data_IF_748440948698
#
_entry.id   IF_748440948698
#
_cell.length_a   1.000
_cell.length_b   1.000
_cell.length_c   1.000
_cell.angle_alpha   90.00
_cell.angle_beta   90.00
_cell.angle_gamma   90.00
#
_symmetry.space_group_name_H-M   'P 1'
#
loop_
_entity.id
_entity.type
_entity.pdbx_description
1 polymer ?
#
# COMPACT_ATOMS: atom_id res chain seq x y z
N UNK A 1 2.71 -14.81 13.61
CA UNK A 1 3.40 -13.69 13.36
C UNK A 1 4.28 -13.22 12.33
N UNK A 2 3.90 -12.53 11.11
CA UNK A 2 4.58 -11.95 10.12
C UNK A 2 5.73 -11.64 10.51
N UNK A 3 6.62 -12.22 9.76
CA UNK A 3 7.96 -11.33 10.58
C UNK A 3 8.27 -9.90 9.76
N UNK A 4 8.68 -9.18 10.01
CA UNK A 4 8.59 -8.15 8.81
C UNK A 4 10.03 -8.02 8.25
N UNK A 5 9.92 -7.98 6.90
CA UNK A 5 11.09 -8.39 6.07
C UNK A 5 11.91 -7.88 6.16
N UNK A 6 13.59 -8.41 6.97
CA UNK A 6 14.46 -6.87 6.76
C UNK A 6 14.96 -6.61 6.16
N UNK A 7 14.64 -6.37 4.65
CA UNK A 7 14.83 -5.64 3.74
C UNK A 7 14.20 -3.93 3.72
N UNK A 8 13.23 -3.98 4.25
CA UNK A 8 12.64 -2.68 4.67
C UNK A 8 12.94 -2.16 5.60
N UNK A 9 12.67 -0.54 5.53
CA UNK A 9 12.70 0.57 6.72
C UNK A 9 11.28 0.94 7.49
N UNK A 10 10.42 1.01 6.76
CA UNK A 10 9.31 1.26 7.47
C UNK A 10 8.19 0.07 7.50
N UNK A 11 7.61 0.02 8.13
CA UNK A 11 6.39 -1.29 8.70
C UNK A 11 5.40 -1.27 7.83
N UNK A 12 4.88 -2.09 7.26
CA UNK A 12 4.01 -2.18 6.26
C UNK A 12 2.78 -3.47 7.01
N UNK A 13 1.71 -2.91 6.96
CA UNK A 13 0.50 -3.63 6.62
C UNK A 13 -0.74 -3.57 5.95
N UNK A 14 -0.53 -4.63 5.20
CA UNK A 14 -1.41 -5.14 4.11
C UNK A 14 -2.93 -5.69 4.44
N UNK A 15 -4.12 -4.84 4.55
CA UNK A 15 -5.50 -5.47 4.87
C UNK A 15 -6.04 -5.99 3.73
N UNK A 16 -6.71 -6.80 3.28
CA UNK A 16 -7.44 -7.13 2.08
C UNK A 16 -8.70 -7.75 2.49
N UNK A 17 -9.88 -7.19 2.08
CA UNK A 17 -11.45 -7.56 2.12
C UNK A 17 -11.45 -7.71 0.54
N UNK A 18 -11.89 -9.34 0.28
CA UNK A 18 -12.95 -9.57 -0.50
C UNK A 18 -13.77 -8.72 -0.83
N UNK A 19 -14.49 -9.03 -2.36
CA UNK A 19 -15.37 -8.16 -3.10
C UNK A 19 -16.41 -9.23 -2.80
N UNK A 20 -17.84 -8.83 -1.91
CA UNK A 20 -19.04 -8.88 -1.58
C UNK A 20 -19.78 -8.40 -2.55
N UNK A 21 -20.83 -8.86 -3.47
CA UNK A 21 -21.49 -8.23 -3.75
C UNK A 21 -22.80 -8.19 -2.92
N UNK A 22 -23.14 -6.47 -2.43
CA UNK A 22 -24.16 -5.92 -1.80
C UNK A 22 -25.52 -6.40 -2.33
N UNK A 23 -25.78 -6.18 -4.06
CA UNK A 23 -26.93 -6.49 -4.40
C UNK A 23 -26.60 -7.10 -5.55
N UNK A 24 -28.00 -7.60 -6.33
CA UNK A 24 -27.55 -8.08 -7.81
C UNK A 24 -27.50 -6.60 -8.62
N UNK A 25 -26.71 -6.71 -9.24
CA UNK A 25 -26.31 -5.45 -10.35
C UNK A 25 -25.06 -4.40 -9.56
N UNK A 26 -24.57 -4.31 -8.72
CA UNK A 26 -23.59 -3.65 -8.03
C UNK A 26 -22.46 -4.45 -8.28
N UNK A 27 -21.31 -3.65 -8.61
CA UNK A 27 -20.13 -4.62 -9.02
C UNK A 27 -19.53 -4.19 -7.50
N UNK A 28 -19.07 -5.94 -7.26
CA UNK A 28 -18.46 -6.25 -6.34
C UNK A 28 -16.79 -6.11 -6.27
N UNK A 29 -16.19 -5.09 -5.75
CA UNK A 29 -15.54 -4.38 -5.88
C UNK A 29 -14.06 -5.24 -4.35
N UNK A 30 -12.52 -5.14 -5.03
CA UNK A 30 -11.63 -5.99 -3.35
C UNK A 30 -11.55 -4.36 -3.30
N UNK A 31 -11.08 -4.87 -1.97
CA UNK A 31 -11.13 -3.78 -0.68
C UNK A 31 -9.28 -3.35 -0.47
N UNK A 32 -8.40 -2.98 -0.76
CA UNK A 32 -6.93 -3.15 -0.01
C UNK A 32 -6.93 -2.02 0.63
N UNK A 33 -6.50 -2.14 1.68
CA UNK A 33 -6.14 -1.15 2.95
C UNK A 33 -4.50 -1.11 3.00
N UNK A 34 -3.94 -0.42 3.13
CA UNK A 34 -2.06 -0.32 2.71
C UNK A 34 -1.80 0.68 4.19
N UNK A 35 -1.33 0.06 5.50
CA UNK A 35 -0.73 1.06 6.10
C UNK A 35 0.75 1.06 6.11
N UNK A 36 1.26 3.04 6.77
CA UNK A 36 2.41 2.27 6.48
C UNK A 36 3.12 3.22 7.14
N UNK A 37 3.97 2.94 7.85
CA UNK A 37 4.75 3.68 8.90
C UNK A 37 4.18 3.67 11.02
N UNK A 38 2.88 3.01 10.57
CA UNK A 38 2.57 2.48 11.90
C UNK A 38 3.33 1.43 12.71
N UNK A 39 4.24 1.79 13.72
CA UNK A 39 5.04 0.86 14.22
C UNK A 39 4.71 0.91 15.50
N UNK A 40 3.57 -0.28 16.16
CA UNK A 40 3.19 -0.32 17.81
C UNK A 40 4.25 -0.64 18.35
N UNK A 41 5.36 -1.76 17.86
CA UNK A 41 6.38 -1.88 18.23
C UNK A 41 7.38 -1.04 18.73
N UNK A 42 7.61 0.18 18.51
CA UNK A 42 8.73 1.19 18.55
C UNK A 42 10.04 1.04 17.96
N UNK A 43 10.02 -0.08 17.19
CA UNK A 43 11.12 -0.45 15.98
C UNK A 43 11.60 1.19 15.43
N UNK A 44 11.11 1.70 15.19
CA UNK A 44 12.19 3.31 14.19
C UNK A 44 11.98 4.12 15.27
N UNK A 45 13.33 4.06 16.55
CA UNK A 45 14.09 4.97 16.62
C UNK A 45 14.61 5.90 16.36
N UNK A 46 15.16 6.09 14.47
CA UNK A 46 14.97 7.09 14.35
C UNK A 46 14.07 7.70 12.90
N UNK A 47 13.90 8.79 12.74
CA UNK A 47 13.03 9.10 11.70
C UNK A 47 13.09 8.51 10.31
N UNK A 48 12.83 7.85 9.83
CA UNK A 48 12.88 7.62 8.34
C UNK A 48 12.01 8.35 7.19
N UNK A 49 12.97 9.04 6.14
CA UNK A 49 12.59 9.54 5.42
C UNK A 49 12.25 8.84 4.03
N UNK A 50 11.48 8.70 3.58
CA UNK A 50 10.94 8.10 2.43
C UNK A 50 10.50 9.48 1.43
N UNK A 51 11.34 9.02 0.26
CA UNK A 51 11.11 9.84 -1.10
C UNK A 51 9.92 9.12 -2.13
N UNK A 52 10.01 7.66 -1.80
CA UNK A 52 8.70 7.07 -3.02
C UNK A 52 8.38 5.85 -2.23
N UNK A 53 7.27 5.38 -2.30
CA UNK A 53 6.60 3.96 -2.40
C UNK A 53 6.18 3.59 -3.48
N UNK A 54 6.57 2.03 -3.98
CA UNK A 54 5.69 1.48 -4.84
C UNK A 54 5.47 -0.21 -4.39
N UNK A 55 3.96 0.01 -4.87
CA UNK A 55 3.46 -1.73 -4.63
C UNK A 55 2.67 -2.29 -5.53
N UNK A 56 3.18 -3.06 -6.25
CA UNK A 56 2.71 -4.15 -6.74
C UNK A 56 1.33 -5.06 -6.64
N UNK A 57 0.22 -4.73 -6.79
CA UNK A 57 -0.75 -5.26 -6.52
C UNK A 57 -0.95 -6.91 -7.60
N UNK A 58 -0.15 -7.90 -7.59
CA UNK A 58 -0.71 -9.09 -8.17
C UNK A 58 -2.48 -9.44 -8.37
N UNK A 59 -2.80 -9.66 -9.41
CA UNK A 59 -4.24 -10.57 -9.49
C UNK A 59 -3.89 -12.05 -9.34
N UNK A 60 -5.18 -12.50 -8.65
CA UNK A 60 -4.97 -13.95 -8.32
C UNK A 60 -4.99 -14.52 -9.69
N UNK A 61 -4.43 -15.57 -9.38
CA UNK A 61 -4.33 -16.90 -10.19
C UNK A 61 -5.72 -17.13 -11.09
N UNK A 62 -5.48 -17.45 -12.28
CA UNK A 62 -6.93 -17.37 -13.30
C UNK A 62 -8.03 -16.40 -12.96
N UNK A 63 -7.87 -15.07 -12.58
CA UNK A 63 -8.60 -13.87 -12.21
C UNK A 63 -8.49 -13.36 -13.46
N UNK A 64 -9.75 -12.99 -14.82
CA UNK A 64 -9.29 -12.43 -15.80
C UNK A 64 -10.17 -11.04 -14.90
N UNK A 65 -10.01 -10.34 -15.42
CA UNK A 65 -10.80 -9.11 -15.28
C UNK A 65 -11.51 -8.45 -16.03
N UNK A 66 -12.78 -8.39 -15.52
CA UNK A 66 -14.42 -8.83 -15.84
C UNK A 66 -14.21 -7.89 -17.57
N UNK A 67 -13.55 -6.97 -17.86
CA UNK A 67 -13.22 -6.04 -18.60
C UNK A 67 -12.14 -5.80 -19.65
N UNK A 68 -11.05 -6.68 -18.91
CA UNK A 68 -10.14 -6.75 -20.21
C UNK A 68 -8.69 -6.49 -19.22
N UNK A 69 -8.87 -5.25 -18.63
CA UNK A 69 -8.08 -4.52 -17.86
C UNK A 69 -8.07 -4.69 -16.48
N UNK A 70 -7.44 -4.77 -15.31
CA UNK A 70 -7.67 -4.44 -13.80
C UNK A 70 -7.91 -3.20 -13.56
N UNK A 71 -9.15 -2.40 -13.35
CA UNK A 71 -9.40 -0.74 -12.91
C UNK A 71 -9.93 -0.47 -11.60
N UNK A 72 -8.59 0.16 -11.30
CA UNK A 72 -8.50 0.85 -9.94
C UNK A 72 -9.86 2.32 -10.17
N UNK A 73 -10.71 1.72 -9.32
CA UNK A 73 -12.37 2.51 -9.00
C UNK A 73 -11.82 3.62 -8.11
N UNK A 74 -11.45 3.44 -7.18
CA UNK A 74 -10.99 4.76 -6.60
C UNK A 74 -9.75 4.98 -5.26
N UNK A 75 -9.26 5.61 -4.64
CA UNK A 75 -8.27 6.02 -4.31
C UNK A 75 -8.37 7.02 -3.42
N UNK A 76 -8.29 6.44 -2.20
CA UNK A 76 -8.56 7.27 -0.64
C UNK A 76 -7.47 7.05 0.01
N UNK A 77 -6.95 8.59 0.42
CA UNK A 77 -5.74 8.93 0.76
C UNK A 77 -6.04 9.37 2.67
N UNK A 78 -6.08 8.63 3.41
CA UNK A 78 -6.36 8.96 4.38
C UNK A 78 -4.44 9.46 5.11
N UNK A 79 -4.58 10.79 5.36
CA UNK A 79 -2.86 11.64 5.93
C UNK A 79 -3.69 11.99 7.15
N UNK A 80 -2.73 11.93 8.33
CA UNK A 80 -2.97 12.88 9.56
C UNK A 80 -2.31 14.12 8.98
N UNK A 81 -2.75 14.98 8.67
CA UNK A 81 -1.93 16.38 8.79
C UNK A 81 -1.47 17.21 9.68
N UNK A 82 0.62 17.17 9.38
CA UNK A 82 1.30 17.77 10.48
C UNK A 82 2.73 18.21 9.37
N UNK A 83 3.36 18.88 10.35
CA UNK A 83 4.56 19.33 9.91
C UNK A 83 5.22 17.83 9.44
N UNK A 84 6.55 17.63 8.73
CA UNK A 84 7.04 16.54 8.11
C UNK A 84 6.51 15.21 7.72
N UNK A 85 5.20 15.84 7.68
CA UNK A 85 4.41 14.28 7.08
C UNK A 85 4.14 14.29 5.54
N UNK A 86 5.23 15.42 4.68
CA UNK A 86 5.46 15.38 3.54
C UNK A 86 4.36 16.55 2.81
N UNK A 87 4.86 17.37 1.91
CA UNK A 87 3.91 18.62 1.97
C UNK A 87 2.62 18.38 1.00
N UNK A 88 2.82 17.26 0.15
CA UNK A 88 1.66 17.00 -0.88
C UNK A 88 1.74 15.48 -1.42
N UNK A 89 1.18 14.31 -1.28
CA UNK A 89 1.40 13.15 -1.84
C UNK A 89 0.47 12.78 -3.10
N UNK A 90 1.59 12.30 -4.01
CA UNK A 90 0.39 12.19 -5.37
C UNK A 90 0.40 10.87 -4.99
N UNK A 91 -0.71 10.06 -5.18
CA UNK A 91 -0.96 8.96 -4.94
C UNK A 91 -1.17 8.42 -7.33
N UNK A 92 -0.31 7.98 -7.47
CA UNK A 92 -0.70 7.45 -9.16
C UNK A 92 -0.84 5.84 -9.09
N UNK A 93 -1.56 5.54 -9.78
CA UNK A 93 -2.20 4.29 -10.08
C UNK A 93 -1.75 4.14 -11.75
N UNK A 94 -1.26 2.72 -11.53
CA UNK A 94 -1.19 2.39 -13.11
C UNK A 94 -1.52 0.88 -13.04
N UNK A 95 -2.22 0.63 -14.41
CA UNK A 95 -2.76 -0.88 -14.29
C UNK A 95 -2.42 -1.23 -16.12
N UNK A 96 -1.31 -0.67 -16.62
CA UNK A 96 -1.00 -1.12 -17.90
C UNK A 96 -0.72 -2.99 -18.37
N UNK A 97 -0.07 -3.54 -16.69
CA UNK A 97 0.02 -4.89 -16.81
C UNK A 97 -1.11 -5.18 -16.47
N UNK A 98 -1.65 -5.93 -17.00
CA UNK A 98 -3.45 -6.72 -16.70
C UNK A 98 -3.08 -7.94 -15.47
N UNK A 99 -1.60 -8.10 -15.70
CA UNK A 99 -1.59 -9.30 -14.16
C UNK A 99 -1.69 -8.40 -13.22
N UNK A 100 -0.77 -7.14 -13.07
CA UNK A 100 0.00 -6.34 -12.06
C UNK A 100 -0.82 -4.69 -11.87
N UNK A 101 -1.72 -5.03 -10.63
CA UNK A 101 -1.93 -2.96 -10.37
C UNK A 101 -0.49 -2.76 -9.54
N UNK A 102 -0.40 -1.46 -9.85
CA UNK A 102 0.92 -0.40 -9.40
C UNK A 102 0.23 0.51 -9.01
N UNK A 103 0.51 1.01 -7.98
CA UNK A 103 0.52 1.82 -6.58
C UNK A 103 1.98 2.71 -6.56
N UNK A 104 1.73 4.01 -6.64
CA UNK A 104 2.81 4.79 -6.70
C UNK A 104 3.03 5.97 -5.53
N UNK A 105 3.28 5.80 -4.63
CA UNK A 105 3.03 6.94 -3.43
C UNK A 105 4.42 8.05 -3.39
N UNK A 106 4.28 9.28 -4.38
CA UNK A 106 5.49 10.16 -3.82
C UNK A 106 5.06 11.00 -3.56
N UNK A 107 5.33 11.36 -2.79
CA UNK A 107 5.25 12.58 -1.70
C UNK A 107 6.46 13.69 -2.60
N UNK A 108 5.96 15.22 -2.71
CA UNK A 108 6.26 15.85 -3.55
C UNK A 108 7.97 16.44 -2.46
N UNK A 109 7.47 16.39 -1.03
CA UNK A 109 9.15 16.88 -0.40
C UNK A 109 9.06 15.45 0.07
N UNK A 110 10.45 14.73 1.01
CA UNK A 110 10.73 13.35 1.42
C UNK A 110 9.57 13.32 2.65
N UNK A 111 9.26 12.53 2.99
CA UNK A 111 8.36 12.59 4.25
C UNK A 111 8.92 11.84 5.24
N UNK A 112 9.31 12.32 6.55
CA UNK A 112 9.79 11.66 7.85
C UNK A 112 8.67 10.90 8.53
N UNK A 113 8.58 9.52 8.53
CA UNK A 113 8.32 8.24 9.57
C UNK A 113 8.59 8.28 10.87
N UNK A 114 8.49 8.73 11.74
CA UNK A 114 8.89 8.91 13.12
C UNK A 114 8.34 7.30 13.74
N UNK A 115 7.42 7.00 13.54
CA UNK A 115 6.45 5.99 14.25
C UNK A 115 4.98 6.55 15.14
N UNK A 116 4.88 7.81 15.15
CA UNK A 116 4.07 8.39 15.80
C UNK A 116 2.55 8.73 14.81
N UNK A 117 2.92 8.59 13.56
CA UNK A 117 1.77 8.56 12.60
C UNK A 117 1.96 7.66 11.14
N UNK A 118 0.76 7.55 10.87
CA UNK A 118 0.78 6.56 9.41
C UNK A 118 0.04 6.94 8.13
N UNK A 119 0.35 6.67 7.32
CA UNK A 119 0.21 6.78 5.78
C UNK A 119 -0.99 5.73 5.70
N UNK A 120 -2.44 6.09 5.60
CA UNK A 120 -3.37 4.77 4.97
C UNK A 120 -4.04 5.03 3.64
N UNK A 121 -3.35 4.42 2.79
CA UNK A 121 -3.88 4.78 1.37
C UNK A 121 -5.01 3.28 1.43
N UNK A 122 -6.06 3.35 0.79
CA UNK A 122 -7.36 2.51 0.33
C UNK A 122 -7.43 2.43 -0.46
N UNK A 123 -7.74 1.61 -1.48
CA UNK A 123 -8.05 1.08 -3.21
C UNK A 123 -9.21 0.16 -3.06
N UNK A 124 -10.45 0.33 -4.06
CA UNK A 124 -10.74 -0.07 -4.35
C UNK A 124 -10.79 -0.98 -6.10
N UNK A 125 -10.90 -1.95 -5.97
CA UNK A 125 -10.05 -2.47 -7.13
C UNK A 125 -11.13 -4.23 -7.91
N UNK A 126 -11.39 -3.72 -9.67
CA UNK A 126 -11.97 -4.80 -10.03
C UNK A 126 -11.90 -6.08 -9.80
N UNK A 127 -10.46 -6.44 -9.81
CA UNK A 127 -10.01 -8.04 -9.85
C UNK A 127 -9.46 -7.88 -9.00
N UNK A 128 -9.53 -9.37 -8.41
CA UNK A 128 -9.58 -10.50 -7.64
C UNK A 128 -7.69 -10.62 -7.33
N UNK A 129 -7.14 -10.67 -6.38
CA UNK A 129 -5.33 -10.30 -5.64
C UNK A 129 -5.15 -11.21 -5.42
N UNK A 130 -3.67 -11.46 -5.66
CA UNK A 130 -3.21 -12.45 -4.83
C UNK A 130 -2.87 -12.35 -3.24
N UNK A 131 -2.04 -13.85 -3.50
CA UNK A 131 -1.97 -13.27 -1.79
C UNK A 131 -0.82 -12.92 -1.08
N UNK A 132 0.12 -12.28 -1.64
CA UNK A 132 1.44 -11.03 -1.39
C UNK A 132 1.18 -10.26 -2.22
N UNK A 133 1.83 -8.85 -1.92
CA UNK A 133 2.33 -7.65 -2.39
C UNK A 133 3.88 -7.34 -2.91
N UNK A 134 4.65 -7.30 -3.83
CA UNK A 134 5.90 -6.83 -3.86
C UNK A 134 5.77 -5.09 -3.40
N UNK A 135 6.47 -4.59 -2.47
CA UNK A 135 6.78 -3.48 -2.21
C UNK A 135 8.42 -3.10 -2.37
N UNK A 136 8.50 -1.77 -3.14
CA UNK A 136 9.23 -0.86 -3.17
C UNK A 136 9.95 0.03 -2.77
N UNK A 137 10.42 0.79 -1.80
CA UNK A 137 10.85 1.91 -1.37
C UNK A 137 11.99 2.97 -1.00
N UNK A 138 11.79 4.35 -1.17
CA UNK A 138 13.11 4.97 -1.57
C UNK A 138 13.48 5.63 0.29
N UNK A 139 14.09 5.18 0.74
CA UNK A 139 14.41 5.75 1.76
C UNK A 139 15.73 5.74 2.43
N UNK A 140 15.69 6.71 3.56
CA UNK A 140 17.20 6.89 4.37
C UNK A 140 16.70 7.01 5.98
N UNK A 141 17.49 6.53 6.84
CA UNK A 141 17.70 6.78 8.03
C UNK A 141 18.04 7.74 8.59
N UNK A 142 17.41 8.90 8.99
CA UNK A 142 18.41 10.03 9.53
C UNK A 142 18.66 10.95 8.06
N UNK A 143 20.06 11.74 8.64
CA UNK A 143 20.73 12.15 7.30
C UNK A 143 21.56 11.24 6.24
N UNK A 144 21.33 10.21 6.23
CA UNK A 144 21.84 9.05 5.72
C UNK A 144 21.14 8.95 3.84
N UNK A 145 22.02 9.06 2.81
CA UNK A 145 21.75 8.56 1.33
C UNK A 145 20.40 7.60 1.75
N UNK A 146 19.00 8.33 0.60
CA UNK A 146 18.24 7.34 0.19
C UNK A 146 18.96 6.12 -0.50
N UNK A 147 18.20 4.99 -0.24
CA UNK A 147 18.32 3.90 -0.48
C UNK A 147 17.37 2.60 -1.20
N UNK A 148 17.36 2.35 -2.67
CA UNK A 148 16.37 1.63 -3.10
C UNK A 148 15.94 0.30 -2.28
N UNK A 149 15.00 0.14 -1.65
CA UNK A 149 14.35 -1.36 -1.14
C UNK A 149 13.86 -1.81 -1.35
N UNK A 150 13.37 -3.62 -1.17
CA UNK A 150 12.67 -4.05 -2.06
C UNK A 150 12.32 -5.02 -0.69
N UNK A 151 10.96 -5.61 -0.77
CA UNK A 151 10.03 -6.40 -0.05
C UNK A 151 9.11 -7.45 -0.36
N UNK A 152 8.44 -8.40 0.37
CA UNK A 152 7.27 -8.70 -0.04
C UNK A 152 6.63 -8.65 1.45
N UNK A 153 5.09 -7.93 1.16
CA UNK A 153 4.14 -8.11 2.21
C UNK A 153 3.15 -9.31 1.60
N UNK A 154 2.39 -9.74 3.34
CA UNK A 154 1.49 -10.79 2.83
C UNK A 154 0.20 -9.88 2.92
N UNK A 155 -0.80 -10.19 2.32
CA UNK A 155 -1.88 -9.73 2.57
C UNK A 155 -2.89 -10.13 4.13
N UNK A 156 -3.30 -9.82 4.84
CA UNK A 156 -3.96 -10.07 5.77
C UNK A 156 -5.68 -10.00 5.51
N UNK A 157 -6.65 -11.16 5.39
CA UNK A 157 -7.63 -10.88 5.15
C UNK A 157 -8.40 -10.44 6.11
N UNK A 158 -9.27 -9.66 6.16
CA UNK A 158 -10.07 -8.93 7.20
C UNK A 158 -11.43 -9.50 6.75
N UNK A 159 -11.89 -9.97 8.26
CA UNK A 159 -13.39 -10.88 7.88
C UNK A 159 -14.13 -9.74 7.80
N UNK A 160 -15.60 -9.37 7.03
CA UNK A 160 -16.37 -8.65 6.95
C UNK A 160 -17.60 -8.41 8.02
N UNK A 161 -17.45 -7.48 8.80
CA UNK A 161 -18.02 -6.99 9.88
C UNK A 161 -19.56 -7.96 10.07
N UNK A 162 -20.17 -8.98 10.48
CA UNK A 162 -20.95 -9.56 10.12
C UNK A 162 -22.02 -8.97 10.59
#
# INVERSE_FOLDING_TARGET
MTSPDPALLLPYRLEHTPATAAQPGEMALDRVRLTIGEDPDGRTTWPVRCARITLGLPAAHGAAARTGEPVILRTRLELERGPGRGRQRLVETTTTDPATTTLTLNPAEPAGFDGTWSLTPTLDISTPLGTQSRITEDTALGDSRSRHRAGTATFTATPLPN
#
